data_IF_117714045534
#
_entry.id   IF_117714045534
#
_cell.length_a   1.000
_cell.length_b   1.000
_cell.length_c   1.000
_cell.angle_alpha   90.00
_cell.angle_beta   90.00
_cell.angle_gamma   90.00
#
_symmetry.space_group_name_H-M   'P 1'
#
loop_
_entity.id
_entity.type
_entity.pdbx_description
1 polymer ?
#
# COMPACT_ATOMS: atom_id res chain seq x y z
N UNK A 1 -11.45 -17.03 -6.68
CA UNK A 1 -10.43 -16.31 -5.87
C UNK A 1 -8.78 -16.43 -6.12
N UNK A 2 -8.26 -15.43 -7.21
CA UNK A 2 -7.20 -15.98 -7.73
C UNK A 2 -5.70 -16.35 -7.05
N UNK A 3 -5.14 -16.97 -7.32
CA UNK A 3 -3.84 -17.41 -6.86
C UNK A 3 -3.14 -16.53 -5.96
N UNK A 4 -2.68 -15.79 -6.09
CA UNK A 4 -1.94 -14.29 -4.88
C UNK A 4 -2.79 -13.94 -4.08
N UNK A 5 -4.31 -13.97 -4.16
CA UNK A 5 -5.60 -13.80 -2.78
C UNK A 5 -5.85 -14.56 -2.04
N UNK A 6 -5.45 -16.03 -2.30
CA UNK A 6 -5.46 -16.59 -1.30
C UNK A 6 -3.80 -16.63 -0.73
N UNK A 7 -2.71 -16.89 -1.13
CA UNK A 7 -1.67 -16.88 -1.00
C UNK A 7 -1.24 -15.23 0.56
N UNK A 8 -2.24 -14.01 -0.68
CA UNK A 8 -1.75 -12.81 0.67
C UNK A 8 -2.45 -13.42 2.03
N UNK A 9 -3.91 -14.12 1.96
CA UNK A 9 -4.41 -14.43 2.99
C UNK A 9 -3.74 -15.44 4.17
N UNK A 10 -2.93 -16.21 3.63
CA UNK A 10 -2.38 -17.32 4.37
C UNK A 10 -0.93 -16.84 4.67
N UNK A 11 -0.20 -15.76 4.30
CA UNK A 11 1.17 -14.56 4.14
C UNK A 11 0.34 -14.03 5.56
N UNK A 12 -1.13 -13.37 5.49
CA UNK A 12 -1.40 -12.46 6.75
C UNK A 12 -1.51 -13.18 7.89
N UNK A 13 -2.62 -14.69 7.63
CA UNK A 13 -2.71 -15.69 9.02
C UNK A 13 -0.91 -15.78 9.78
N UNK A 14 -0.02 -16.13 8.40
CA UNK A 14 1.26 -16.45 9.48
C UNK A 14 1.79 -15.27 9.94
N UNK A 15 1.24 -14.06 9.71
CA UNK A 15 2.25 -13.15 10.18
C UNK A 15 1.03 -12.38 11.62
N UNK A 16 -0.13 -13.11 11.98
CA UNK A 16 -0.84 -12.81 12.34
C UNK A 16 -1.50 -11.05 12.56
N UNK A 17 -1.59 -10.77 10.97
CA UNK A 17 -1.81 -9.68 10.53
C UNK A 17 -3.39 -10.06 10.52
N UNK A 18 -3.80 -10.88 10.10
CA UNK A 18 -5.28 -11.41 10.25
C UNK A 18 -5.26 -12.26 11.34
N UNK A 19 -6.42 -11.60 12.17
CA UNK A 19 -6.75 -13.00 13.78
C UNK A 19 -7.99 -12.79 13.40
N UNK A 20 -8.51 -13.67 13.72
CA UNK A 20 -10.36 -14.41 13.79
C UNK A 20 -10.31 -14.55 14.88
N UNK A 21 -11.60 -14.16 15.47
CA UNK A 21 -12.00 -13.99 17.32
C UNK A 21 -13.25 -13.16 17.60
N UNK A 22 -13.46 -12.57 19.04
CA UNK A 22 -14.08 -11.43 19.02
C UNK A 22 -13.11 -10.35 19.27
N UNK A 23 -13.49 -9.29 18.16
CA UNK A 23 -12.68 -7.39 18.36
C UNK A 23 -13.92 -6.70 18.30
N UNK A 24 -13.37 -5.66 18.89
CA UNK A 24 -14.35 -4.50 19.02
C UNK A 24 -13.77 -2.99 18.50
N UNK A 25 -13.91 -3.06 17.30
CA UNK A 25 -13.58 -2.27 16.01
C UNK A 25 -13.89 -0.71 16.84
N UNK A 26 -13.00 0.33 16.00
CA UNK A 26 -13.19 1.60 16.20
C UNK A 26 -14.64 2.53 16.33
N UNK A 27 -15.24 1.67 15.55
CA UNK A 27 -16.88 1.79 15.54
C UNK A 27 -17.47 1.64 15.92
N UNK A 28 -16.97 0.91 17.62
CA UNK A 28 -17.96 -0.21 18.60
C UNK A 28 -18.49 -1.28 17.74
N UNK A 29 -18.23 -1.79 16.60
CA UNK A 29 -18.64 -2.75 15.99
C UNK A 29 -18.01 -3.96 16.51
N UNK A 30 -18.73 -5.27 16.71
CA UNK A 30 -18.44 -6.57 17.35
C UNK A 30 -17.48 -7.12 15.59
N UNK A 31 -16.59 -7.81 15.68
CA UNK A 31 -16.16 -8.11 14.46
C UNK A 31 -15.42 -9.58 14.92
N UNK A 32 -15.65 -10.87 14.25
CA UNK A 32 -15.31 -11.71 14.42
C UNK A 32 -13.66 -11.96 14.03
N UNK A 33 -13.50 -11.28 13.51
CA UNK A 33 -11.92 -11.05 12.65
C UNK A 33 -11.52 -9.64 12.88
N UNK A 34 -9.93 -9.38 13.03
CA UNK A 34 -9.07 -8.44 12.85
C UNK A 34 -7.87 -8.08 12.39
N UNK A 35 -7.66 -7.37 11.39
CA UNK A 35 -6.65 -7.38 10.49
C UNK A 35 -5.52 -6.07 10.58
N UNK A 36 -4.81 -5.96 11.12
CA UNK A 36 -3.65 -4.77 11.57
C UNK A 36 -2.49 -5.39 10.29
N UNK A 37 -2.02 -4.46 9.64
CA UNK A 37 -1.46 -4.40 8.67
C UNK A 37 -0.14 -3.49 8.59
N UNK A 38 0.07 -3.27 10.51
CA UNK A 38 0.80 -2.62 11.06
C UNK A 38 1.79 -3.81 11.46
N UNK A 39 1.68 -5.03 10.99
CA UNK A 39 2.32 -6.38 11.73
C UNK A 39 3.51 -6.48 10.34
N UNK A 40 3.38 -6.10 9.61
CA UNK A 40 4.23 -6.23 8.24
C UNK A 40 5.01 -5.14 8.37
N UNK A 41 6.00 -5.34 9.22
CA UNK A 41 7.36 -4.48 9.74
C UNK A 41 8.64 -4.85 9.43
N UNK A 42 8.84 -5.85 8.65
CA UNK A 42 10.14 -6.82 8.61
C UNK A 42 10.35 -6.12 6.76
N UNK A 43 11.67 -6.19 6.37
CA UNK A 43 11.57 -6.33 4.67
C UNK A 43 11.02 -7.19 4.26
N UNK A 44 10.99 -8.35 4.69
CA UNK A 44 10.30 -9.52 3.55
C UNK A 44 9.20 -9.31 3.38
N UNK A 45 8.51 -8.61 4.47
CA UNK A 45 7.07 -8.53 4.51
C UNK A 45 6.64 -7.56 3.86
N UNK A 46 7.40 -6.56 3.74
CA UNK A 46 7.48 -5.31 2.76
C UNK A 46 7.60 -5.81 1.42
N UNK A 47 8.32 -6.82 1.22
CA UNK A 47 8.83 -7.05 -0.13
C UNK A 47 7.63 -8.10 -0.49
N UNK A 48 6.93 -9.08 -0.20
CA UNK A 48 5.48 -9.45 0.32
C UNK A 48 4.41 -8.80 -0.63
N UNK A 49 4.46 -7.88 0.70
CA UNK A 49 3.20 -6.88 0.81
C UNK A 49 2.91 -5.82 -1.02
N UNK A 50 4.29 -5.43 -1.18
CA UNK A 50 4.61 -4.50 -2.64
C UNK A 50 3.86 -6.02 -3.11
N UNK A 51 4.49 -6.87 -3.66
CA UNK A 51 4.40 -7.94 -4.55
C UNK A 51 2.55 -8.32 -5.06
N UNK A 52 2.06 -8.52 -3.79
CA UNK A 52 0.30 -8.66 -3.72
C UNK A 52 -0.05 -7.19 -4.17
N UNK A 53 0.55 -6.08 -3.88
CA UNK A 53 -0.55 -4.69 -4.28
C UNK A 53 -0.19 -5.10 -5.53
N UNK A 54 0.85 -4.79 -6.15
CA UNK A 54 1.57 -4.92 -7.54
C UNK A 54 0.73 -5.36 -8.45
N UNK A 55 0.62 -7.05 -8.35
CA UNK A 55 -0.27 -8.08 -8.90
C UNK A 55 -1.79 -7.89 -9.01
N UNK A 56 -2.83 -7.49 -7.61
CA UNK A 56 -3.26 -6.91 -7.76
C UNK A 56 -3.81 -5.49 -8.72
N UNK A 57 -3.09 -4.58 -8.68
CA UNK A 57 -3.17 -3.57 -9.68
C UNK A 57 -3.16 -4.39 -11.31
N UNK A 58 -1.96 -5.01 -11.65
CA UNK A 58 -2.05 -5.25 -12.63
C UNK A 58 -3.44 -6.16 -13.46
N UNK A 59 -3.82 -7.39 -12.49
CA UNK A 59 -4.68 -7.58 -12.28
C UNK A 59 -6.19 -7.32 -12.65
N UNK A 60 -6.53 -6.00 -11.73
CA UNK A 60 -7.27 -4.89 -11.82
C UNK A 60 -7.83 -4.58 -13.56
N UNK A 61 -6.53 -4.15 -14.08
CA UNK A 61 -6.72 -3.63 -15.22
C UNK A 61 -7.21 -2.00 -15.34
N UNK A 62 -6.98 -1.27 -14.43
CA UNK A 62 -7.08 -0.05 -14.17
C UNK A 62 -5.84 0.63 -14.81
N UNK A 63 -5.92 1.43 -15.58
CA UNK A 63 -4.75 2.77 -16.22
C UNK A 63 -4.70 3.52 -14.81
N UNK A 64 -3.03 3.63 -14.97
CA UNK A 64 -3.08 4.71 -13.69
C UNK A 64 -1.24 5.14 -14.64
N UNK A 65 -1.28 6.53 -13.95
CA UNK A 65 0.23 7.16 -14.30
C UNK A 65 0.75 7.53 -12.95
N UNK A 66 0.52 7.31 -11.71
CA UNK A 66 1.46 7.34 -10.93
C UNK A 66 0.67 6.65 -9.60
N UNK A 67 1.61 6.41 -8.72
CA UNK A 67 1.46 5.70 -7.24
C UNK A 67 1.75 6.80 -6.27
N UNK A 68 0.50 7.09 -5.57
CA UNK A 68 0.13 8.26 -4.29
C UNK A 68 0.04 6.88 -2.90
N UNK A 69 1.26 7.32 -2.12
CA UNK A 69 1.21 6.79 -0.89
C UNK A 69 0.80 8.03 0.22
N UNK A 70 -0.48 7.80 1.02
CA UNK A 70 -0.80 8.68 2.09
C UNK A 70 0.23 8.53 3.32
N UNK A 71 0.20 9.47 3.31
CA UNK A 71 1.29 9.86 4.97
C UNK A 71 0.52 9.10 5.93
N UNK A 72 0.90 8.07 6.73
CA UNK A 72 2.24 7.88 7.10
C UNK A 72 2.14 6.84 6.96
N UNK A 73 0.94 5.71 6.70
CA UNK A 73 1.59 4.04 6.72
C UNK A 73 1.08 4.08 4.60
N UNK A 74 0.81 4.28 4.34
CA UNK A 74 0.48 4.72 2.62
C UNK A 74 2.19 4.77 1.83
N UNK A 75 3.15 5.24 2.62
CA UNK A 75 4.51 6.20 1.97
C UNK A 75 4.94 4.31 2.03
N UNK A 76 5.24 3.40 3.06
CA UNK A 76 5.99 2.38 2.73
C UNK A 76 5.31 1.31 2.11
N UNK A 77 3.80 1.39 1.75
CA UNK A 77 3.15 0.30 0.63
C UNK A 77 3.20 0.72 -0.39
N UNK A 78 2.90 2.01 -1.19
CA UNK A 78 3.17 2.61 -2.68
C UNK A 78 4.74 3.02 -2.60
N UNK A 79 5.66 2.49 -1.99
CA UNK A 79 6.89 2.55 -2.38
C UNK A 79 7.45 0.91 -2.32
N UNK A 80 6.63 0.12 -1.84
CA UNK A 80 7.15 -1.06 -2.13
C UNK A 80 5.93 -2.06 -3.37
N UNK A 81 5.45 -1.39 -3.69
CA UNK A 81 4.49 -1.64 -4.71
C UNK A 81 5.06 -0.91 -5.96
N UNK A 82 5.57 0.22 -5.72
CA UNK A 82 6.01 0.85 -7.43
C UNK A 82 7.47 -0.24 -7.29
N UNK A 83 7.81 -0.82 -6.53
CA UNK A 83 9.60 -1.37 -6.86
C UNK A 83 9.05 -2.85 -6.97
N UNK A 84 8.25 -3.27 -6.72
CA UNK A 84 7.38 -4.83 -7.39
C UNK A 84 6.83 -4.66 -8.57
N UNK A 85 6.31 -3.34 -9.18
CA UNK A 85 5.87 -3.42 -10.62
C UNK A 85 6.92 -3.60 -11.40
N UNK A 86 7.79 -2.54 -11.03
CA UNK A 86 9.33 -2.61 -11.78
C UNK A 86 10.24 -4.18 -11.54
N UNK A 87 10.07 -4.33 -10.88
CA UNK A 87 10.96 -5.86 -10.62
C UNK A 87 10.17 -6.78 -11.36
N UNK A 88 8.80 -6.93 -11.08
CA UNK A 88 8.16 -8.28 -11.06
C UNK A 88 7.27 -7.99 -12.84
N UNK A 89 6.63 -7.06 -13.17
CA UNK A 89 5.80 -6.62 -14.61
C UNK A 89 6.32 -5.72 -15.05
N UNK A 90 7.66 -5.24 -15.34
CA UNK A 90 8.34 -4.22 -16.40
C UNK A 90 7.66 -3.22 -16.30
N UNK A 91 6.45 -2.35 -15.48
CA UNK A 91 6.24 -1.23 -15.44
C UNK A 91 6.94 -0.11 -14.01
N UNK A 92 7.86 0.37 -14.98
CA UNK A 92 8.14 1.37 -14.14
C UNK A 92 7.44 3.57 -14.42
N UNK A 93 6.97 3.06 -12.96
CA UNK A 93 5.67 4.08 -12.56
C UNK A 93 6.61 5.22 -11.20
N UNK A 94 6.33 6.69 -12.30
CA UNK A 94 6.25 7.63 -11.07
C UNK A 94 5.59 7.20 -9.41
N UNK A 95 6.17 7.26 -8.34
CA UNK A 95 5.42 7.53 -6.80
C UNK A 95 5.75 8.61 -6.22
N UNK A 96 4.60 8.65 -5.40
CA UNK A 96 4.56 10.00 -4.96
C UNK A 96 4.15 10.47 -3.55
N UNK A 97 4.34 10.73 -1.91
CA UNK A 97 3.57 10.86 -0.97
C UNK A 97 3.39 12.36 -0.17
N UNK A 98 2.77 12.24 0.07
CA UNK A 98 2.08 13.71 1.12
C UNK A 98 2.73 13.89 2.61
N UNK A 99 3.10 15.06 3.21
CA UNK A 99 3.46 15.21 4.54
C UNK A 99 2.33 15.84 5.56
N UNK A 100 2.20 14.88 6.39
CA UNK A 100 1.07 16.16 7.32
C UNK A 100 2.11 17.62 7.93
N UNK A 101 1.58 18.49 7.51
CA UNK A 101 1.77 19.68 7.97
C UNK A 101 2.81 20.08 9.39
N UNK A 102 3.85 20.43 9.04
CA UNK A 102 4.69 20.69 10.27
C UNK A 102 5.80 20.79 10.40
N UNK A 103 6.76 21.45 9.23
CA UNK A 103 8.20 21.67 9.15
C UNK A 103 8.19 23.09 8.77
N UNK A 104 9.13 24.11 9.20
CA UNK A 104 8.90 25.46 8.54
C UNK A 104 9.84 25.10 6.88
N UNK A 105 9.73 26.24 6.43
CA UNK A 105 9.88 26.17 5.18
C UNK A 105 11.68 26.42 4.44
N UNK A 106 12.18 24.66 4.54
CA UNK A 106 13.18 24.30 3.80
C UNK A 106 12.87 23.67 3.00
N UNK A 107 13.32 23.88 1.52
CA UNK A 107 12.63 22.92 0.59
C UNK A 107 11.33 22.43 0.09
N UNK A 108 10.65 23.81 -0.39
CA UNK A 108 9.51 23.90 -1.59
C UNK A 108 9.73 23.74 -2.95
N UNK A 109 10.76 22.67 -3.26
CA UNK A 109 10.93 22.67 -4.71
C UNK A 109 10.98 21.19 -5.24
N UNK A 110 9.85 20.58 -5.39
CA UNK A 110 9.90 19.17 -6.35
C UNK A 110 8.34 18.67 -6.29
N UNK A 111 7.21 18.65 -5.59
CA UNK A 111 5.94 18.35 -5.53
C UNK A 111 5.05 18.70 -6.39
N UNK A 112 5.26 19.93 -6.76
CA UNK A 112 3.73 20.77 -7.38
C UNK A 112 4.31 20.35 -9.12
N UNK A 113 5.08 20.03 -9.51
CA UNK A 113 5.23 19.39 -11.23
C UNK A 113 4.48 18.36 -11.89
N UNK A 114 4.47 17.16 -10.70
CA UNK A 114 3.35 16.21 -11.44
C UNK A 114 2.03 15.79 -11.27
N UNK A 115 1.54 16.79 -10.62
CA UNK A 115 0.08 16.55 -10.52
C UNK A 115 -0.63 17.95 -11.41
N UNK A 116 -0.68 17.60 -12.70
CA UNK A 116 -1.69 17.91 -13.85
C UNK A 116 -2.59 16.98 -13.89
N UNK A 117 -3.48 16.34 -12.78
CA UNK A 117 -4.58 15.97 -12.85
C UNK A 117 -5.58 16.49 -13.56
N UNK A 118 -5.70 16.21 -14.79
CA UNK A 118 -6.64 16.47 -16.04
C UNK A 118 -8.25 16.04 -15.27
N UNK A 119 -8.38 17.05 -14.89
CA UNK A 119 -10.00 17.15 -14.44
C UNK A 119 -10.59 18.44 -15.17
N UNK A 120 -10.73 18.02 -16.25
CA UNK A 120 -12.35 19.35 -16.77
C UNK A 120 -11.34 19.84 -18.22
#
# INVERSE_FOLDING_TARGET
>A
MKPYQRQFIEFALSKQVLKFGEFTLKSGRKSPYFFNAGLFNTGRDLALLGRFYAEALVDSGIEFDLLFGPAYKGIPIATTTAVALAEHHDHDLPYCFNRKRGKKPMAKAAIWSVARCRAG
#
